data_IF_599784220717
#
_entry.id   IF_599784220717
#
_cell.length_a   1.000
_cell.length_b   1.000
_cell.length_c   1.000
_cell.angle_alpha   90.00
_cell.angle_beta   90.00
_cell.angle_gamma   90.00
#
_symmetry.space_group_name_H-M   'P 1'
#
loop_
_entity.id
_entity.type
_entity.pdbx_description
1 polymer ?
#
# COMPACT_ATOMS: atom_id res chain seq x y z
N UNK A 1 -34.97 -3.76 -8.64
CA UNK A 1 -34.65 -5.27 -7.91
C UNK A 1 -34.58 -5.70 -6.93
N UNK A 2 -35.38 -7.03 -7.25
CA UNK A 2 -36.20 -7.65 -5.93
C UNK A 2 -35.18 -7.79 -4.70
N UNK A 3 -35.26 -7.99 -3.51
CA UNK A 3 -34.46 -8.85 -2.69
C UNK A 3 -34.82 -10.17 -2.96
N UNK A 4 -35.20 -10.95 -3.41
CA UNK A 4 -35.20 -12.21 -3.93
C UNK A 4 -33.99 -12.54 -5.02
N UNK A 5 -33.80 -11.36 -5.42
CA UNK A 5 -32.67 -11.33 -6.85
C UNK A 5 -30.85 -11.09 -6.09
N UNK A 6 -30.87 -10.28 -5.15
CA UNK A 6 -30.21 -10.28 -4.55
C UNK A 6 -29.95 -11.21 -3.46
N UNK A 7 -30.63 -12.29 -2.91
CA UNK A 7 -30.43 -13.39 -2.13
C UNK A 7 -29.96 -14.58 -2.80
N UNK A 8 -29.96 -14.61 -4.65
CA UNK A 8 -29.41 -15.63 -5.38
C UNK A 8 -27.96 -15.24 -5.92
N UNK A 9 -27.60 -13.84 -5.92
CA UNK A 9 -26.62 -13.77 -6.43
C UNK A 9 -25.21 -13.58 -5.26
N UNK A 10 -25.36 -14.10 -4.05
CA UNK A 10 -24.42 -13.85 -2.99
C UNK A 10 -24.24 -15.47 -2.86
N UNK A 11 -25.63 -16.50 -3.09
CA UNK A 11 -25.36 -18.18 -2.71
C UNK A 11 -24.36 -18.46 -3.86
N UNK A 12 -24.43 -17.42 -5.33
CA UNK A 12 -23.70 -18.28 -6.29
C UNK A 12 -22.45 -18.04 -6.52
N UNK A 13 -21.94 -16.80 -5.72
CA UNK A 13 -20.74 -16.08 -5.72
C UNK A 13 -19.43 -16.75 -5.86
N UNK A 14 -19.55 -17.96 -5.29
CA UNK A 14 -18.23 -18.63 -5.28
C UNK A 14 -18.58 -20.48 -5.64
N UNK A 15 -19.26 -20.26 -6.56
CA UNK A 15 -19.73 -21.38 -7.42
C UNK A 15 -19.50 -21.21 -9.08
N UNK A 16 -18.43 -21.88 -9.24
CA UNK A 16 -17.93 -21.36 -11.02
C UNK A 16 -18.07 -23.30 -11.67
N UNK A 17 -18.27 -23.37 -12.62
CA UNK A 17 -18.07 -24.47 -13.57
C UNK A 17 -16.19 -24.74 -13.70
N UNK A 18 -16.39 -26.28 -13.11
CA UNK A 18 -14.77 -27.07 -13.53
C UNK A 18 -14.97 -27.39 -14.68
N UNK A 19 -13.47 -27.69 -15.45
CA UNK A 19 -13.85 -28.51 -16.13
C UNK A 19 -12.42 -29.94 -16.26
N UNK A 20 -12.80 -30.73 -16.57
CA UNK A 20 -11.47 -32.21 -16.50
C UNK A 20 -10.54 -31.73 -17.89
N UNK A 21 -9.33 -31.25 -17.18
CA UNK A 21 -8.60 -31.43 -18.61
C UNK A 21 -7.07 -32.26 -18.30
N UNK A 22 -6.21 -32.48 -19.11
CA UNK A 22 -4.96 -32.91 -19.23
C UNK A 22 -4.52 -32.57 -18.12
N UNK A 23 -3.50 -33.26 -17.55
CA UNK A 23 -2.64 -32.66 -16.39
C UNK A 23 -1.27 -32.29 -17.10
N UNK A 24 -1.06 -33.26 -17.96
CA UNK A 24 0.35 -32.84 -18.34
C UNK A 24 0.45 -31.83 -19.52
N UNK A 25 -1.37 -31.02 -19.95
CA UNK A 25 -1.38 -30.12 -20.68
C UNK A 25 -1.36 -28.41 -20.40
N UNK A 26 -1.38 -29.07 -18.77
CA UNK A 26 -2.04 -27.39 -18.39
C UNK A 26 -0.81 -27.51 -16.57
N UNK A 27 -0.29 -28.84 -16.48
CA UNK A 27 0.65 -28.29 -15.68
C UNK A 27 2.39 -27.17 -15.98
N UNK A 28 2.31 -27.17 -16.83
CA UNK A 28 3.30 -25.83 -17.56
C UNK A 28 3.29 -24.47 -17.24
N UNK A 29 1.65 -24.75 -17.57
CA UNK A 29 0.77 -23.39 -17.65
C UNK A 29 0.36 -23.02 -15.93
N UNK A 30 0.05 -23.92 -15.29
CA UNK A 30 -0.09 -23.81 -13.82
C UNK A 30 1.35 -23.78 -12.97
N UNK A 31 2.19 -23.93 -13.39
CA UNK A 31 3.64 -23.75 -13.02
C UNK A 31 3.97 -22.38 -13.36
N UNK A 32 3.60 -21.67 -14.66
CA UNK A 32 4.21 -20.48 -14.89
C UNK A 32 3.48 -19.36 -14.39
N UNK A 33 2.15 -19.91 -13.69
CA UNK A 33 0.89 -18.85 -13.04
C UNK A 33 2.36 -18.78 -11.48
N UNK A 34 2.27 -20.24 -10.80
CA UNK A 34 2.87 -20.07 -9.64
C UNK A 34 4.25 -19.35 -9.29
N UNK A 35 5.26 -19.94 -9.95
CA UNK A 35 6.12 -19.19 -10.22
C UNK A 35 6.19 -17.74 -10.21
N UNK A 36 5.46 -16.91 -11.24
CA UNK A 36 4.96 -15.63 -11.02
C UNK A 36 4.91 -15.02 -9.95
N UNK A 37 3.91 -15.94 -9.11
CA UNK A 37 3.25 -15.10 -7.61
C UNK A 37 4.64 -15.46 -7.01
N UNK A 38 5.76 -16.42 -7.01
CA UNK A 38 6.74 -16.55 -5.76
C UNK A 38 7.98 -15.89 -6.37
N UNK A 39 8.07 -15.18 -7.48
CA UNK A 39 8.99 -14.38 -7.89
C UNK A 39 8.51 -12.83 -7.49
N UNK A 40 7.48 -12.41 -6.86
CA UNK A 40 7.07 -11.16 -6.35
C UNK A 40 6.63 -11.83 -4.64
N UNK A 41 7.58 -13.05 -3.89
CA UNK A 41 7.89 -13.52 -2.82
C UNK A 41 6.29 -13.38 -2.25
N UNK A 42 5.52 -14.14 -3.19
CA UNK A 42 4.06 -14.25 -2.51
C UNK A 42 4.05 -15.66 -1.97
N UNK A 43 3.73 -16.04 -1.07
CA UNK A 43 3.30 -17.44 -0.42
C UNK A 43 2.15 -18.24 -0.91
N UNK A 44 2.09 -19.12 -1.73
CA UNK A 44 0.81 -19.91 -2.07
C UNK A 44 0.28 -20.24 -0.92
N UNK A 45 -0.88 -20.01 -0.38
CA UNK A 45 -1.76 -20.53 0.45
C UNK A 45 -2.57 -21.87 -0.14
N UNK A 46 -2.92 -21.63 -1.24
CA UNK A 46 -4.07 -23.10 -1.92
C UNK A 46 -3.64 -22.67 -3.18
N UNK A 47 -3.51 -23.97 -4.33
CA UNK A 47 -3.59 -24.06 -5.53
C UNK A 47 -4.31 -25.81 -6.17
N UNK A 48 -5.48 -25.30 -6.90
CA UNK A 48 -6.01 -26.26 -6.94
C UNK A 48 -4.99 -27.22 -8.38
N UNK A 49 -5.37 -28.93 -8.59
CA UNK A 49 -4.67 -29.61 -9.44
C UNK A 49 -4.93 -29.31 -11.26
N UNK A 50 -3.81 -29.20 -11.28
CA UNK A 50 -3.74 -29.26 -13.22
C UNK A 50 -4.42 -29.59 -13.89
N UNK A 51 -4.87 -31.39 -13.30
CA UNK A 51 -6.42 -31.96 -13.95
C UNK A 51 -7.34 -30.99 -14.32
N UNK A 52 -8.11 -30.38 -13.42
CA UNK A 52 -8.95 -29.14 -13.44
C UNK A 52 -8.72 -27.35 -13.83
N UNK A 53 -9.61 -27.06 -14.95
CA UNK A 53 -9.89 -25.67 -14.87
C UNK A 53 -10.84 -25.45 -14.68
N UNK A 54 -10.96 -23.39 -14.53
CA UNK A 54 -9.55 -22.94 -14.58
C UNK A 54 -8.71 -23.15 -13.10
N UNK A 55 -7.84 -22.85 -13.15
CA UNK A 55 -7.18 -23.13 -11.69
C UNK A 55 -8.01 -21.87 -10.88
N UNK A 56 -7.93 -22.59 -9.37
CA UNK A 56 -8.24 -21.75 -8.37
C UNK A 56 -7.38 -22.00 -7.46
N UNK A 57 -6.04 -20.35 -7.14
CA UNK A 57 -4.80 -20.38 -5.99
C UNK A 57 -5.29 -19.12 -5.45
N UNK A 58 -4.61 -19.79 -4.32
CA UNK A 58 -4.77 -18.75 -2.77
C UNK A 58 -3.60 -18.20 -2.55
N UNK A 59 -3.07 -17.01 -2.28
CA UNK A 59 -1.69 -16.49 -2.11
C UNK A 59 -1.49 -15.49 -1.00
N UNK A 60 -1.03 -14.88 -0.34
CA UNK A 60 -0.44 -14.05 0.54
C UNK A 60 0.29 -13.44 -0.38
N UNK A 61 0.39 -12.16 0.14
CA UNK A 61 1.22 -10.33 -0.87
C UNK A 61 2.24 -10.71 0.40
N UNK A 62 3.66 -9.85 -0.03
CA UNK A 62 4.46 -9.91 0.58
C UNK A 62 3.63 -8.66 1.89
N UNK A 63 3.15 -7.77 1.86
CA UNK A 63 2.18 -7.22 2.12
C UNK A 63 0.77 -7.55 3.58
N UNK A 64 1.10 -8.96 3.56
CA UNK A 64 0.43 -9.57 4.41
C UNK A 64 -1.04 -9.64 3.80
N UNK A 65 -1.60 -9.16 2.51
CA UNK A 65 -2.81 -9.26 2.02
C UNK A 65 -3.50 -10.74 1.32
N UNK A 66 -4.34 -11.39 1.96
CA UNK A 66 -4.79 -12.87 1.36
C UNK A 66 -5.70 -12.18 -0.15
N UNK A 67 -5.04 -13.26 -1.28
CA UNK A 67 -6.06 -12.50 -2.80
C UNK A 67 -6.63 -14.34 -3.12
N UNK A 68 -7.93 -14.77 -3.70
CA UNK A 68 -8.61 -15.56 -4.48
C UNK A 68 -7.71 -14.91 -5.96
N UNK A 69 -7.60 -15.92 -6.80
CA UNK A 69 -7.64 -15.78 -8.23
C UNK A 69 -8.12 -17.38 -8.77
N UNK A 70 -8.98 -16.96 -9.94
CA UNK A 70 -9.53 -17.97 -11.04
C UNK A 70 -8.93 -17.70 -12.33
N UNK A 71 -7.77 -18.40 -12.69
CA UNK A 71 -7.32 -18.26 -14.03
C UNK A 71 -7.77 -19.45 -15.16
N UNK A 72 -8.15 -18.42 -16.11
CA UNK A 72 -8.83 -19.75 -17.63
C UNK A 72 -7.44 -19.03 -17.93
N UNK A 73 -6.57 -20.49 -18.09
CA UNK A 73 -5.13 -20.08 -18.85
C UNK A 73 -5.64 -21.18 -20.64
N UNK A 74 -4.69 -20.42 -21.17
CA UNK A 74 -4.30 -20.94 -22.61
C UNK A 74 -3.04 -20.85 -23.48
N UNK A 75 -2.73 -21.76 -23.84
CA UNK A 75 -1.34 -22.13 -24.51
C UNK A 75 -1.33 -20.63 -25.90
N UNK A 76 -0.18 -20.04 -25.76
CA UNK A 76 0.01 -19.13 -27.16
C UNK A 76 1.16 -19.52 -27.57
N UNK A 77 1.03 -19.52 -29.07
CA UNK A 77 2.03 -19.42 -29.75
C UNK A 77 2.02 -18.73 -31.07
N UNK A 78 3.48 -18.50 -31.95
CA UNK A 78 3.57 -18.31 -33.08
C UNK A 78 3.16 -19.61 -34.55
N UNK A 79 2.93 -20.35 -34.32
CA UNK A 79 2.71 -21.24 -35.27
C UNK A 79 1.99 -20.82 -36.54
N UNK A 80 3.01 -20.87 -37.25
CA UNK A 80 2.51 -20.57 -38.83
C UNK A 80 1.86 -21.75 -39.68
N UNK A 81 0.74 -21.07 -39.67
CA UNK A 81 -0.43 -22.60 -40.54
C UNK A 81 -1.15 -21.48 -42.04
N UNK A 82 -1.04 -22.49 -42.84
CA UNK A 82 -1.21 -21.83 -43.83
C UNK A 82 -2.82 -20.68 -44.28
N UNK A 83 -2.30 -19.63 -44.67
CA UNK A 83 -3.60 -18.43 -44.54
C UNK A 83 -3.35 -17.65 -43.55
N UNK A 84 -2.34 -17.76 -42.40
CA UNK A 84 -2.71 -16.77 -41.81
C UNK A 84 -1.63 -15.41 -42.08
N UNK A 85 -1.46 -14.62 -41.55
CA UNK A 85 0.07 -13.89 -41.35
C UNK A 85 0.93 -14.34 -40.70
N UNK A 86 2.39 -14.32 -40.94
CA UNK A 86 3.74 -14.44 -40.46
C UNK A 86 3.93 -13.67 -38.95
N UNK A 87 3.14 -13.13 -38.81
CA UNK A 87 3.53 -12.25 -37.44
C UNK A 87 2.25 -12.10 -36.36
N UNK A 88 1.61 -13.46 -37.09
CA UNK A 88 0.00 -13.43 -35.89
C UNK A 88 0.66 -14.82 -34.53
N UNK A 89 0.88 -14.05 -33.90
CA UNK A 89 0.45 -14.80 -32.23
C UNK A 89 -0.83 -14.89 -32.08
N UNK A 90 -1.30 -16.18 -31.00
CA UNK A 90 -2.46 -15.89 -31.12
C UNK A 90 -2.51 -16.99 -29.79
N UNK A 91 -3.28 -17.15 -28.79
CA UNK A 91 -4.04 -18.62 -27.77
C UNK A 91 -5.38 -18.89 -28.22
N UNK A 92 -5.88 -20.00 -27.92
CA UNK A 92 -7.04 -20.52 -28.39
C UNK A 92 -7.85 -21.13 -27.29
N UNK A 93 -9.03 -20.57 -27.08
CA UNK A 93 -9.65 -21.04 -26.02
C UNK A 93 -10.50 -22.40 -25.62
N UNK A 94 -10.01 -22.84 -25.06
CA UNK A 94 -10.27 -24.36 -25.23
C UNK A 94 -9.38 -25.45 -23.96
N UNK A 95 -10.49 -26.25 -23.48
CA UNK A 95 -10.05 -27.32 -23.16
C UNK A 95 -10.19 -28.23 -23.19
N UNK A 96 -10.31 -28.86 -24.15
CA UNK A 96 -9.99 -30.37 -25.17
C UNK A 96 -10.13 -30.54 -26.22
N UNK A 97 -10.36 -31.54 -26.84
CA UNK A 97 -10.57 -31.85 -28.13
C UNK A 97 -11.88 -31.35 -28.74
N UNK A 98 -13.01 -31.39 -27.98
CA UNK A 98 -14.35 -30.82 -27.85
C UNK A 98 -14.49 -29.59 -28.15
N UNK A 99 -14.35 -29.06 -29.23
CA UNK A 99 -14.32 -27.39 -29.81
C UNK A 99 -15.68 -26.81 -29.79
N UNK A 100 -17.00 -27.70 -29.63
CA UNK A 100 -18.54 -26.96 -29.41
C UNK A 100 -18.64 -26.60 -27.91
N UNK A 101 -19.39 -26.11 -28.23
CA UNK A 101 -19.90 -25.23 -26.78
C UNK A 101 -19.78 -24.00 -26.32
N UNK A 102 -19.54 -23.58 -24.96
CA UNK A 102 -19.18 -22.05 -24.50
C UNK A 102 -18.94 -22.06 -22.87
N UNK A 103 -17.67 -21.60 -23.07
CA UNK A 103 -16.56 -21.32 -21.56
C UNK A 103 -17.80 -20.47 -21.03
N UNK A 104 -18.08 -20.91 -19.82
CA UNK A 104 -18.69 -19.88 -18.99
C UNK A 104 -17.43 -19.69 -18.22
N UNK A 105 -17.22 -17.76 -18.35
CA UNK A 105 -15.77 -17.42 -17.74
C UNK A 105 -16.81 -17.06 -15.92
N UNK A 106 -16.28 -17.93 -15.39
CA UNK A 106 -17.44 -16.95 -13.98
C UNK A 106 -16.30 -15.54 -13.67
N UNK A 107 -17.45 -14.64 -12.96
CA UNK A 107 -16.92 -13.36 -12.77
C UNK A 107 -17.21 -13.23 -11.08
N UNK A 108 -16.67 -13.22 -10.16
CA UNK A 108 -16.74 -13.10 -8.73
C UNK A 108 -17.38 -11.83 -8.71
N UNK A 109 -18.84 -11.34 -8.23
CA UNK A 109 -19.21 -10.02 -8.20
C UNK A 109 -19.05 -9.50 -6.44
N UNK A 110 -18.68 -10.14 -5.34
CA UNK A 110 -18.39 -9.38 -4.14
C UNK A 110 -16.65 -9.52 -4.21
N UNK A 111 -15.94 -9.20 -5.63
CA UNK A 111 -14.29 -9.21 -5.17
C UNK A 111 -13.40 -9.99 -4.47
N UNK A 112 -13.90 -11.02 -3.97
CA UNK A 112 -13.18 -11.94 -3.33
C UNK A 112 -12.17 -12.96 -3.82
N UNK A 113 -12.70 -12.78 -5.49
CA UNK A 113 -11.95 -13.84 -6.10
C UNK A 113 -11.64 -13.23 -7.85
N UNK A 114 -10.34 -13.00 -8.03
CA UNK A 114 -10.30 -11.95 -9.15
C UNK A 114 -10.50 -13.26 -10.15
N UNK A 115 -10.86 -13.05 -11.21
CA UNK A 115 -11.15 -13.80 -12.43
C UNK A 115 -9.51 -13.28 -13.61
N UNK A 116 -8.81 -13.85 -13.81
CA UNK A 116 -7.85 -13.90 -15.04
C UNK A 116 -8.09 -14.85 -16.13
N UNK A 117 -7.77 -13.76 -17.28
CA UNK A 117 -8.33 -14.61 -18.75
C UNK A 117 -7.16 -14.38 -19.49
N UNK A 118 -5.89 -15.69 -19.52
CA UNK A 118 -4.59 -15.27 -19.69
C UNK A 118 -4.30 -16.40 -20.98
N UNK A 119 -3.74 -16.15 -22.27
CA UNK A 119 -3.16 -16.38 -23.25
C UNK A 119 -1.47 -16.80 -22.46
N UNK A 120 -0.64 -17.71 -22.05
CA UNK A 120 0.66 -17.77 -22.19
C UNK A 120 1.49 -18.66 -22.86
N UNK A 121 2.44 -18.24 -23.44
CA UNK A 121 3.68 -18.45 -24.25
C UNK A 121 5.00 -18.82 -23.25
N UNK A 122 5.08 -20.17 -23.25
CA UNK A 122 5.78 -20.72 -22.19
C UNK A 122 7.19 -20.75 -23.02
N UNK A 123 7.67 -20.31 -24.18
CA UNK A 123 9.24 -20.51 -24.94
C UNK A 123 9.71 -19.01 -24.19
N UNK A 124 8.83 -18.13 -25.18
CA UNK A 124 8.77 -16.22 -24.39
C UNK A 124 8.49 -15.68 -22.87
N UNK A 125 8.26 -16.87 -22.17
CA UNK A 125 8.09 -16.57 -20.59
C UNK A 125 7.07 -15.14 -20.55
N UNK A 126 6.20 -15.27 -21.57
CA UNK A 126 5.22 -14.37 -21.29
C UNK A 126 3.43 -14.37 -21.15
N UNK A 127 2.84 -13.48 -21.05
CA UNK A 127 1.45 -14.13 -20.82
C UNK A 127 1.13 -12.76 -21.66
N UNK A 128 -0.29 -12.97 -22.09
CA UNK A 128 -1.40 -12.36 -22.90
C UNK A 128 -2.53 -12.49 -22.54
N UNK A 129 -3.23 -10.92 -21.55
CA UNK A 129 -4.44 -11.14 -20.92
C UNK A 129 -5.54 -10.15 -21.84
N UNK A 130 -6.68 -10.65 -21.92
CA UNK A 130 -7.69 -10.17 -22.40
C UNK A 130 -8.89 -9.81 -21.19
N UNK A 131 -9.96 -9.39 -21.50
CA UNK A 131 -10.55 -8.59 -20.23
C UNK A 131 -11.71 -10.04 -20.24
N UNK A 132 -11.88 -10.48 -18.85
CA UNK A 132 -12.79 -11.48 -18.46
C UNK A 132 -14.04 -11.05 -18.78
N UNK A 133 -14.61 -9.79 -18.18
CA UNK A 133 -16.40 -9.68 -19.07
C UNK A 133 -16.46 -9.52 -20.52
N UNK A 134 -15.67 -9.00 -21.65
CA UNK A 134 -15.69 -9.03 -22.74
C UNK A 134 -15.69 -10.57 -23.06
N UNK A 135 -15.53 -11.16 -22.52
CA UNK A 135 -14.69 -12.67 -22.83
C UNK A 135 -15.80 -13.56 -22.00
N UNK A 136 -16.92 -13.57 -21.13
CA UNK A 136 -18.26 -14.26 -20.73
C UNK A 136 -19.13 -14.02 -21.42
N UNK A 137 -20.14 -14.88 -22.18
CA UNK A 137 -19.40 -16.51 -22.30
C UNK A 137 -18.87 -16.57 -23.46
N UNK A 138 -17.64 -17.42 -23.30
CA UNK A 138 -16.31 -17.69 -24.66
C UNK A 138 -16.74 -17.88 -25.18
N UNK A 139 -16.66 -18.51 -26.54
CA UNK A 139 -16.76 -19.58 -27.60
C UNK A 139 -15.81 -20.33 -27.62
N UNK A 140 -16.06 -21.70 -27.14
CA UNK A 140 -14.94 -22.62 -27.61
C UNK A 140 -14.48 -22.42 -28.93
N UNK A 141 -13.01 -23.16 -29.31
CA UNK A 141 -12.01 -22.35 -30.59
C UNK A 141 -12.02 -21.14 -30.66
N UNK A 142 -12.45 -20.49 -30.06
CA UNK A 142 -12.42 -18.90 -30.35
C UNK A 142 -10.57 -18.54 -30.45
N UNK A 143 -10.08 -17.93 -30.93
CA UNK A 143 -8.74 -17.31 -31.18
C UNK A 143 -8.84 -16.27 -30.56
N UNK A 144 -7.60 -15.82 -29.62
CA UNK A 144 -7.65 -14.24 -29.33
C UNK A 144 -5.78 -13.96 -30.16
N UNK A 145 -6.26 -13.38 -31.21
CA UNK A 145 -4.73 -12.67 -31.95
C UNK A 145 -4.07 -11.65 -31.36
N UNK A 146 -2.87 -11.31 -31.12
CA UNK A 146 -2.07 -10.38 -31.68
C UNK A 146 -0.70 -10.44 -32.48
N UNK A 147 0.26 -9.76 -31.95
CA UNK A 147 0.80 -9.02 -33.49
C UNK A 147 2.44 -9.50 -32.62
N UNK A 148 3.69 -9.74 -33.39
CA UNK A 148 4.57 -9.90 -33.17
C UNK A 148 5.00 -8.70 -32.31
N UNK A 149 4.78 -7.49 -33.04
CA UNK A 149 5.36 -6.15 -32.37
C UNK A 149 5.42 -6.19 -31.37
N UNK A 150 3.56 -6.53 -30.83
CA UNK A 150 3.34 -6.67 -29.00
C UNK A 150 4.64 -7.65 -28.23
N UNK A 151 4.69 -8.62 -28.91
CA UNK A 151 5.51 -9.95 -28.26
C UNK A 151 7.02 -8.87 -27.82
N UNK A 152 7.35 -8.30 -28.89
CA UNK A 152 8.82 -7.46 -29.07
C UNK A 152 8.62 -6.59 -27.69
N UNK A 153 7.14 -5.79 -28.04
CA UNK A 153 7.04 -4.43 -26.89
C UNK A 153 7.12 -5.08 -25.37
N UNK A 154 6.07 -5.98 -25.59
CA UNK A 154 6.29 -7.02 -24.04
C UNK A 154 8.00 -7.31 -23.98
N UNK A 155 8.76 -7.68 -24.36
CA UNK A 155 10.15 -7.90 -24.08
C UNK A 155 11.23 -6.69 -23.93
N UNK A 156 10.91 -5.89 -24.66
CA UNK A 156 11.62 -4.56 -24.28
C UNK A 156 10.89 -4.17 -22.90
N UNK A 157 9.80 -3.76 -22.85
CA UNK A 157 9.46 -3.19 -21.41
C UNK A 157 8.61 -3.94 -20.43
N UNK A 158 8.63 -4.83 -20.76
CA UNK A 158 8.55 -6.03 -19.82
C UNK A 158 6.63 -6.02 -19.71
N UNK A 159 5.98 -4.77 -19.95
CA UNK A 159 4.37 -4.71 -19.65
C UNK A 159 4.30 -3.94 -21.33
N UNK A 160 2.89 -4.18 -21.97
CA UNK A 160 2.67 -3.48 -23.37
C UNK A 160 0.77 -3.68 -23.13
N UNK A 161 0.59 -2.75 -23.39
CA UNK A 161 -1.56 -2.46 -23.69
C UNK A 161 -1.34 -2.04 -24.91
N UNK A 162 -2.55 -2.99 -25.60
CA UNK A 162 -3.46 -2.29 -26.46
C UNK A 162 -4.64 -2.86 -26.89
N UNK A 163 -5.31 -1.82 -28.08
CA UNK A 163 -6.56 -1.95 -28.45
C UNK A 163 -6.35 -3.50 -29.49
N UNK A 164 -7.74 -3.96 -29.20
CA UNK A 164 -8.05 -4.68 -30.74
C UNK A 164 -9.65 -4.58 -31.02
N UNK A 165 -9.70 -4.57 -32.39
CA UNK A 165 -11.30 -4.56 -32.59
C UNK A 165 -11.70 -6.17 -32.70
N UNK A 166 -12.60 -6.33 -31.95
CA UNK A 166 -13.68 -7.81 -31.54
C UNK A 166 -14.16 -7.82 -33.21
N UNK A 167 -14.13 -9.05 -33.81
CA UNK A 167 -15.00 -9.18 -35.16
C UNK A 167 -15.99 -10.21 -34.98
N UNK A 168 -17.13 -10.27 -35.43
CA UNK A 168 -17.82 -11.27 -35.29
C UNK A 168 -17.09 -12.64 -36.27
N UNK A 169 -17.82 -13.86 -35.85
CA UNK A 169 -17.43 -14.79 -35.99
C UNK A 169 -17.62 -15.43 -37.93
N UNK A 170 -17.02 -15.82 -38.35
CA UNK A 170 -17.01 -16.29 -39.93
C UNK A 170 -17.91 -16.89 -40.14
N UNK A 171 -18.47 -18.09 -38.98
CA UNK A 171 -18.94 -19.10 -39.44
C UNK A 171 -20.54 -19.34 -38.62
N UNK A 172 -21.10 -20.13 -39.73
CA UNK A 172 -22.85 -19.90 -39.09
C UNK A 172 -23.05 -21.38 -38.48
N UNK A 173 -21.96 -21.99 -38.27
CA UNK A 173 -22.17 -23.28 -37.38
C UNK A 173 -21.63 -23.41 -36.05
N UNK A 174 -20.70 -22.46 -35.77
CA UNK A 174 -20.60 -22.46 -34.53
C UNK A 174 -21.30 -21.83 -33.48
N UNK A 175 -20.98 -22.40 -32.04
CA UNK A 175 -22.17 -21.14 -30.91
C UNK A 175 -21.45 -20.17 -31.47
N UNK A 176 -22.46 -19.41 -31.74
CA UNK A 176 -22.27 -17.51 -31.67
C UNK A 176 -23.26 -17.40 -29.89
N UNK A 177 -22.08 -17.61 -28.69
CA UNK A 177 -22.28 -16.42 -27.64
C UNK A 177 -22.51 -15.42 -28.44
N UNK A 178 -23.82 -14.91 -28.07
CA UNK A 178 -24.31 -13.47 -28.43
C UNK A 178 -23.48 -12.41 -27.99
N UNK A 179 -22.14 -12.35 -28.42
CA UNK A 179 -21.20 -11.64 -28.00
C UNK A 179 -22.40 -9.97 -28.36
N UNK A 180 -23.18 -9.31 -27.74
CA UNK A 180 -24.12 -8.39 -28.23
C UNK A 180 -22.78 -7.23 -28.00
N UNK A 181 -21.55 -7.02 -27.75
CA UNK A 181 -20.67 -6.21 -27.74
C UNK A 181 -19.38 -6.31 -28.74
N UNK A 182 -19.62 -6.00 -29.71
CA UNK A 182 -18.61 -5.90 -30.86
C UNK A 182 -17.41 -4.64 -30.47
N UNK A 183 -17.26 -3.94 -29.38
CA UNK A 183 -16.58 -2.95 -29.43
C UNK A 183 -14.99 -3.56 -28.90
N UNK A 184 -14.20 -2.23 -29.12
CA UNK A 184 -12.67 -2.46 -28.85
C UNK A 184 -12.76 -2.98 -27.61
N UNK A 185 -11.58 -4.08 -27.27
CA UNK A 185 -10.92 -4.74 -26.50
C UNK A 185 -10.09 -4.81 -25.97
N UNK A 186 -9.55 -4.12 -24.54
CA UNK A 186 -8.22 -4.35 -24.09
C UNK A 186 -7.10 -5.31 -23.69
N UNK A 187 -5.97 -5.46 -24.68
CA UNK A 187 -5.23 -6.44 -24.28
C UNK A 187 -4.07 -6.42 -23.69
N UNK A 188 -3.76 -7.11 -22.58
CA UNK A 188 -2.18 -6.47 -21.79
C UNK A 188 -1.67 -7.75 -21.58
N UNK A 189 -0.14 -7.31 -22.26
CA UNK A 189 0.59 -8.14 -22.24
C UNK A 189 2.03 -7.86 -21.14
N UNK A 190 2.66 -9.10 -20.26
CA UNK A 190 3.12 -8.80 -19.94
C UNK A 190 4.34 -9.96 -19.73
N UNK A 191 5.74 -10.21 -19.02
CA UNK A 191 6.75 -10.72 -18.52
C UNK A 191 5.82 -11.19 -17.58
N UNK A 192 6.38 -13.02 -17.26
CA UNK A 192 6.29 -13.60 -16.23
C UNK A 192 6.10 -12.69 -14.49
N UNK A 193 7.16 -12.16 -14.41
CA UNK A 193 7.00 -11.99 -13.41
C UNK A 193 6.42 -10.53 -12.72
N UNK A 194 5.36 -9.64 -14.51
CA UNK A 194 4.45 -8.84 -13.97
C UNK A 194 2.84 -9.32 -13.33
N UNK A 195 2.60 -10.43 -13.57
CA UNK A 195 1.89 -11.43 -13.42
C UNK A 195 0.86 -10.66 -11.99
N UNK A 196 1.69 -10.88 -11.08
CA UNK A 196 0.70 -10.18 -9.73
C UNK A 196 0.28 -8.32 -10.44
N UNK A 197 0.42 -8.00 -10.91
CA UNK A 197 0.06 -6.55 -11.54
C UNK A 197 -0.86 -6.73 -12.32
N UNK A 198 -0.99 -7.61 -13.20
CA UNK A 198 -2.46 -8.30 -13.87
C UNK A 198 -3.53 -8.24 -13.03
N UNK A 199 -3.03 -9.17 -11.51
CA UNK A 199 -4.38 -9.15 -10.61
C UNK A 199 -4.65 -8.25 -10.25
N UNK A 200 -4.05 -7.13 -9.93
CA UNK A 200 -4.04 -5.90 -9.32
C UNK A 200 -4.87 -4.63 -10.54
N UNK A 201 -4.44 -4.77 -11.55
CA UNK A 201 -5.60 -4.56 -12.95
C UNK A 201 -7.02 -4.97 -13.31
N UNK A 202 -7.23 -6.44 -13.07
CA UNK A 202 -8.60 -7.19 -12.93
C UNK A 202 -9.03 -6.70 -11.75
N UNK A 203 -8.67 -6.10 -10.87
CA UNK A 203 -9.41 -6.01 -9.28
C UNK A 203 -9.96 -4.25 -9.61
N UNK A 204 -8.88 -3.43 -10.11
CA UNK A 204 -9.15 -1.92 -9.81
C UNK A 204 -10.07 -2.19 -11.57
N UNK A 205 -9.97 -2.62 -12.43
CA UNK A 205 -10.69 -2.29 -13.70
C UNK A 205 -11.86 -3.06 -13.55
N UNK A 206 -12.61 -3.73 -12.73
CA UNK A 206 -13.70 -4.61 -13.27
C UNK A 206 -14.89 -3.54 -13.03
N UNK A 207 -15.24 -3.98 -14.24
CA UNK A 207 -16.72 -2.85 -14.73
C UNK A 207 -16.37 -2.39 -15.40
N UNK A 208 -15.21 -1.18 -15.65
CA UNK A 208 -14.69 -0.31 -16.60
C UNK A 208 -14.99 -0.58 -17.56
N UNK A 209 -15.17 0.73 -18.61
CA UNK A 209 -15.34 0.80 -19.87
C UNK A 209 -13.65 0.56 -20.41
N UNK A 210 -13.41 0.47 -21.52
CA UNK A 210 -11.92 -0.46 -22.58
C UNK A 210 -11.02 0.95 -22.23
N UNK A 211 -11.90 1.89 -22.17
CA UNK A 211 -10.86 3.43 -22.35
C UNK A 211 -10.13 3.73 -20.56
N UNK A 212 -10.75 3.69 -19.74
CA UNK A 212 -10.23 3.73 -18.19
C UNK A 212 -9.68 2.44 -17.89
N UNK A 213 -10.01 0.85 -18.77
CA UNK A 213 -9.10 -0.03 -18.41
C UNK A 213 -8.00 -0.08 -19.31
N UNK A 214 -7.67 0.50 -20.39
CA UNK A 214 -6.20 1.28 -20.83
C UNK A 214 -5.39 2.30 -20.17
N UNK A 215 -5.93 3.10 -19.56
CA UNK A 215 -5.42 4.01 -18.71
C UNK A 215 -5.26 3.75 -17.42
N UNK A 216 -5.36 3.24 -16.82
CA UNK A 216 -4.99 1.93 -15.80
C UNK A 216 -3.64 0.77 -16.42
N UNK A 217 -4.10 0.43 -17.03
CA UNK A 217 -3.11 -0.50 -17.47
C UNK A 217 -1.70 0.21 -17.71
N UNK A 218 -1.76 1.41 -18.44
CA UNK A 218 -0.90 2.21 -18.79
C UNK A 218 -0.33 3.24 -17.57
N UNK A 219 -0.62 3.19 -16.55
CA UNK A 219 -0.43 3.45 -15.28
C UNK A 219 0.61 2.47 -14.29
N UNK A 220 0.03 1.86 -14.38
CA UNK A 220 1.06 0.40 -14.08
C UNK A 220 1.90 -0.19 -14.80
N UNK A 221 1.71 0.44 -15.85
CA UNK A 221 3.50 0.66 -16.88
C UNK A 221 4.40 1.44 -15.84
N UNK A 222 3.72 2.34 -16.22
CA UNK A 222 4.62 3.25 -15.09
C UNK A 222 5.27 2.74 -13.75
N UNK A 223 4.44 2.07 -13.16
CA UNK A 223 4.61 1.62 -11.93
C UNK A 223 4.94 0.43 -11.99
N UNK A 224 7.00 0.28 -11.95
CA UNK A 224 7.46 -0.72 -11.29
C UNK A 224 7.47 -0.83 -10.09
N UNK A 225 6.86 -1.68 -9.49
CA UNK A 225 7.51 -1.82 -8.13
C UNK A 225 8.97 -1.78 -8.40
N UNK A 226 9.29 -0.59 -7.30
CA UNK A 226 10.94 -0.60 -6.91
C UNK A 226 10.53 -2.43 -5.90
N UNK A 227 11.76 -3.64 -6.64
CA UNK A 227 12.39 -4.22 -5.35
C UNK A 227 11.87 -3.68 -3.91
N UNK A 228 11.06 -4.56 -3.23
CA UNK A 228 10.94 -4.25 -1.63
C UNK A 228 12.05 -4.32 -1.36
N UNK A 229 12.27 -2.82 -1.24
CA UNK A 229 13.92 -3.11 -0.41
C UNK A 229 13.80 -3.12 0.91
N UNK A 230 13.51 -4.09 1.39
CA UNK A 230 13.74 -4.75 2.74
C UNK A 230 14.32 -3.84 3.68
N UNK A 231 13.51 -2.88 4.58
CA UNK A 231 14.83 -1.76 4.92
C UNK A 231 15.48 -2.36 5.85
N UNK A 232 16.64 -1.96 6.28
CA UNK A 232 18.07 -2.73 6.93
C UNK A 232 17.22 -3.38 8.05
N UNK A 233 16.69 -2.40 8.75
CA UNK A 233 15.88 -2.54 10.20
C UNK A 233 14.89 -4.25 9.73
N UNK A 234 14.18 -3.95 9.22
CA UNK A 234 13.43 -5.47 9.12
C UNK A 234 14.24 -6.70 8.66
N UNK A 235 15.93 -6.60 7.57
CA UNK A 235 16.33 -7.44 7.77
C UNK A 235 16.67 -7.74 8.89
N UNK A 236 17.39 -6.80 9.52
CA UNK A 236 18.31 -7.03 10.63
C UNK A 236 17.14 -7.98 12.10
N UNK A 237 15.64 -7.46 12.27
CA UNK A 237 15.07 -8.12 13.14
C UNK A 237 14.24 -9.33 12.49
N UNK A 238 14.70 -9.46 11.03
CA UNK A 238 13.99 -11.13 10.01
C UNK A 238 12.45 -11.04 10.47
N UNK A 239 11.50 -9.69 10.64
CA UNK A 239 10.18 -9.66 10.39
C UNK A 239 9.86 -8.80 9.84
N UNK A 240 8.33 -9.05 8.70
CA UNK A 240 8.02 -8.35 7.81
C UNK A 240 6.98 -6.58 8.62
N UNK A 241 7.14 -5.95 7.67
CA UNK A 241 6.73 -4.09 8.05
C UNK A 241 5.49 -4.60 9.03
N UNK A 242 4.42 -5.15 8.65
CA UNK A 242 3.36 -5.25 9.90
C UNK A 242 3.68 -5.71 10.41
N UNK A 243 4.43 -6.78 10.94
CA UNK A 243 4.63 -7.23 12.21
C UNK A 243 5.47 -6.30 12.97
N UNK A 244 6.36 -5.64 12.67
CA UNK A 244 7.13 -4.56 13.45
C UNK A 244 5.59 -3.22 13.74
N UNK A 245 4.98 -2.64 12.89
CA UNK A 245 3.76 -2.31 13.62
C UNK A 245 3.01 -2.60 14.65
N UNK A 246 2.55 -4.34 14.61
CA UNK A 246 2.09 -4.70 15.83
C UNK A 246 3.21 -4.82 17.06
N UNK A 247 4.00 -5.07 17.04
CA UNK A 247 4.83 -5.34 18.05
C UNK A 247 4.88 -3.62 18.56
N UNK A 248 5.04 -2.89 18.00
CA UNK A 248 4.99 -1.44 18.64
C UNK A 248 3.87 -1.06 18.87
N UNK A 249 2.49 -1.43 18.67
CA UNK A 249 1.34 -1.30 19.01
C UNK A 249 0.90 -2.15 20.34
N UNK A 250 1.02 -3.47 20.33
CA UNK A 250 1.31 -4.32 21.32
C UNK A 250 1.92 -4.02 22.61
N UNK A 251 3.58 -2.96 22.23
CA UNK A 251 4.52 -2.98 23.49
C UNK A 251 4.21 -1.37 24.19
N UNK A 252 3.68 -1.10 24.83
CA UNK A 252 3.02 0.76 25.43
C UNK A 252 4.63 1.50 25.38
N UNK A 253 5.29 0.69 26.09
CA UNK A 253 6.82 1.13 25.84
C UNK A 253 7.26 1.94 24.75
N UNK A 254 6.86 1.10 24.28
CA UNK A 254 8.02 1.26 22.63
C UNK A 254 7.07 2.33 22.11
N UNK A 255 5.79 1.93 21.83
CA UNK A 255 4.59 2.98 21.34
C UNK A 255 4.60 4.70 22.08
N UNK A 256 5.16 4.64 22.90
CA UNK A 256 5.48 5.81 23.91
C UNK A 256 6.44 6.67 23.20
N UNK A 257 8.01 5.50 23.33
CA UNK A 257 9.00 5.96 22.73
C UNK A 257 9.12 6.35 21.34
N UNK A 258 8.18 6.21 20.43
CA UNK A 258 7.60 6.40 19.26
C UNK A 258 7.40 7.24 19.16
N UNK A 259 6.15 7.61 19.23
CA UNK A 259 4.93 9.33 19.76
C UNK A 259 5.69 10.10 20.49
N UNK A 260 7.34 10.13 21.33
CA UNK A 260 8.11 11.16 21.80
C UNK A 260 8.39 11.71 20.47
N UNK A 261 9.18 10.31 19.41
CA UNK A 261 10.22 10.67 18.33
C UNK A 261 8.91 11.75 17.49
N UNK A 262 7.56 11.14 16.77
CA UNK A 262 6.84 11.71 15.99
C UNK A 262 6.75 12.96 16.49
N UNK A 263 6.60 13.35 17.47
CA UNK A 263 6.25 14.73 18.43
C UNK A 263 7.37 15.89 18.11
N UNK A 264 9.08 15.20 18.15
CA UNK A 264 9.83 15.95 17.91
C UNK A 264 10.18 15.97 16.22
N UNK A 265 10.32 15.02 15.30
CA UNK A 265 9.93 15.46 14.02
C UNK A 265 9.03 16.63 13.23
N UNK A 266 7.91 16.35 13.93
CA UNK A 266 6.58 17.26 13.82
C UNK A 266 7.11 18.61 14.02
N UNK A 267 7.47 18.94 15.25
CA UNK A 267 8.15 20.03 15.83
C UNK A 267 8.77 20.60 15.00
N UNK A 268 10.10 20.39 15.10
CA UNK A 268 11.06 20.70 13.56
C UNK A 268 10.81 20.85 12.44
N UNK A 269 10.17 20.08 11.68
CA UNK A 269 9.52 20.74 10.47
C UNK A 269 8.32 21.97 10.67
N UNK A 270 7.70 22.04 11.61
CA UNK A 270 6.91 23.42 12.07
C UNK A 270 7.61 23.99 12.22
N UNK A 271 8.60 23.93 13.24
CA UNK A 271 9.70 25.66 13.44
C UNK A 271 10.69 25.62 12.33
N UNK A 272 10.91 25.01 11.09
CA UNK A 272 11.65 25.42 10.37
C UNK A 272 11.00 25.76 9.25
N UNK A 273 9.72 25.58 9.00
CA UNK A 273 8.78 26.99 8.40
C UNK A 273 8.82 27.66 8.89
N UNK A 274 9.25 28.47 10.49
CA UNK A 274 8.82 30.12 10.82
C UNK A 274 10.20 30.72 9.81
N UNK A 275 9.16 31.80 9.14
CA UNK A 275 10.28 33.23 8.71
C UNK A 275 10.82 33.62 9.63
N UNK A 276 12.50 33.59 10.04
CA UNK A 276 13.41 33.84 10.48
C UNK A 276 14.37 33.04 11.20
N UNK A 277 13.39 31.41 11.87
CA UNK A 277 14.33 30.58 11.92
C UNK A 277 15.29 30.48 11.04
N UNK A 278 16.54 30.51 11.55
CA UNK A 278 17.94 29.41 11.49
C UNK A 278 18.30 28.23 12.32
N UNK A 279 19.29 27.24 11.52
CA UNK A 279 19.99 26.08 12.24
C UNK A 279 19.04 25.41 12.62
N UNK A 280 18.03 25.44 12.47
CA UNK A 280 16.86 24.23 13.85
C UNK A 280 17.51 22.67 12.83
N UNK A 281 17.98 22.12 14.34
CA UNK A 281 18.14 21.06 14.38
C UNK A 281 17.63 20.45 15.52
N UNK A 282 17.33 18.58 15.19
CA UNK A 282 17.14 17.74 16.59
C UNK A 282 18.64 17.52 17.12
N UNK A 283 18.34 17.20 18.32
CA UNK A 283 19.73 16.92 19.47
C UNK A 283 19.01 15.65 19.91
N UNK A 284 20.49 14.57 19.61
CA UNK A 284 20.18 13.49 19.91
C UNK A 284 21.08 12.65 21.01
N UNK A 285 22.02 14.16 22.23
CA UNK A 285 22.61 13.34 22.90
C UNK A 285 21.77 13.08 23.87
N UNK A 286 22.69 12.37 24.99
CA UNK A 286 21.68 12.28 26.06
C UNK A 286 21.87 13.30 27.37
N UNK A 287 20.43 13.32 27.94
CA UNK A 287 20.51 14.69 28.87
C UNK A 287 20.51 16.67 28.11
N UNK A 288 20.32 16.29 26.93
CA UNK A 288 19.98 17.33 25.89
C UNK A 288 18.86 17.63 25.68
N UNK A 289 18.34 18.87 25.55
CA UNK A 289 16.77 19.35 24.91
C UNK A 289 16.79 18.74 23.44
N UNK A 290 15.40 18.61 23.24
CA UNK A 290 15.24 17.68 22.47
C UNK A 290 15.56 18.22 20.44
N UNK A 291 15.47 20.00 20.90
CA UNK A 291 15.73 20.75 19.83
C UNK A 291 16.87 21.68 20.10
N UNK A 292 17.78 22.34 19.20
CA UNK A 292 18.45 23.78 19.14
C UNK A 292 17.80 24.70 17.52
N UNK A 293 17.90 25.64 17.91
CA UNK A 293 17.63 26.83 17.09
C UNK A 293 18.22 27.98 16.57
N UNK A 294 18.23 28.93 16.07
CA UNK A 294 18.70 30.03 15.86
C UNK A 294 17.08 31.06 15.64
N UNK A 295 16.42 31.99 16.37
CA UNK A 295 15.94 33.13 15.95
C UNK A 295 16.37 34.49 15.60
N UNK A 296 16.33 34.73 14.57
CA UNK A 296 16.23 36.06 13.69
C UNK A 296 18.19 36.13 14.47
N UNK A 297 18.93 35.87 13.90
CA UNK A 297 20.93 35.41 13.83
C UNK A 297 20.94 35.74 15.12
N UNK A 298 20.48 34.99 16.18
CA UNK A 298 20.48 35.34 17.44
C UNK A 298 20.90 34.31 18.15
N UNK A 299 21.78 34.06 19.58
CA UNK A 299 22.11 33.16 20.36
C UNK A 299 21.17 31.26 19.97
N UNK A 300 21.74 30.09 20.18
CA UNK A 300 20.80 29.48 19.89
C UNK A 300 19.79 28.99 21.22
N UNK A 301 18.74 28.82 20.78
CA UNK A 301 17.44 28.23 21.62
C UNK A 301 17.09 27.01 21.83
N UNK A 302 17.15 26.37 22.86
CA UNK A 302 17.24 25.09 23.41
C UNK A 302 15.96 24.91 23.72
N UNK A 303 15.05 24.11 22.97
CA UNK A 303 13.75 23.48 23.28
C UNK A 303 13.18 22.00 23.81
N UNK A 304 12.87 22.01 24.71
CA UNK A 304 12.50 20.80 25.30
C UNK A 304 11.00 20.48 24.23
N UNK A 305 10.50 19.20 23.95
CA UNK A 305 9.39 18.84 23.45
C UNK A 305 8.72 17.71 24.43
N UNK A 306 7.20 17.97 24.86
CA UNK A 306 7.05 17.63 25.90
C UNK A 306 5.18 16.56 24.93
N UNK A 307 4.76 15.37 25.20
CA UNK A 307 3.73 15.15 24.83
C UNK A 307 2.46 14.73 26.22
N UNK A 308 1.83 16.25 25.82
CA UNK A 308 0.27 16.15 26.76
C UNK A 308 0.19 14.77 26.72
N UNK A 309 -0.92 14.72 28.20
CA UNK A 309 -1.29 13.28 28.55
C UNK A 309 -3.03 13.45 28.04
N UNK A 310 -3.56 12.21 27.49
CA UNK A 310 -5.02 11.98 26.89
C UNK A 310 -5.87 12.70 28.13
N UNK A 311 -5.52 13.03 29.74
CA UNK A 311 -6.82 13.12 30.39
C UNK A 311 -6.28 14.58 30.59
N UNK A 312 -7.13 15.19 30.37
CA UNK A 312 -7.59 17.12 30.83
C UNK A 312 -7.53 16.93 32.44
N UNK A 313 -7.36 18.60 32.90
CA UNK A 313 -7.62 18.55 34.05
C UNK A 313 -9.18 18.78 34.25
N UNK A 314 -10.19 19.28 34.99
CA UNK A 314 -11.57 19.42 35.60
C UNK A 314 -12.09 20.14 34.59
N UNK A 315 -11.36 21.54 34.19
CA UNK A 315 -11.85 22.31 33.03
C UNK A 315 -11.72 22.06 31.48
N UNK A 316 -10.96 20.82 31.68
CA UNK A 316 -10.64 20.74 30.04
C UNK A 316 -9.32 21.05 29.39
N UNK A 317 -8.21 21.54 30.76
CA UNK A 317 -7.04 21.91 30.06
C UNK A 317 -6.13 20.69 30.01
N UNK A 318 -5.29 20.78 28.87
CA UNK A 318 -4.17 19.54 28.66
C UNK A 318 -3.33 19.82 29.85
N UNK A 319 -2.54 18.57 29.74
CA UNK A 319 -1.26 18.73 31.15
C UNK A 319 -0.33 17.95 30.31
N UNK A 320 0.78 18.41 30.51
CA UNK A 320 2.24 17.79 30.61
C UNK A 320 3.00 17.07 31.71
N UNK A 321 3.10 16.06 31.85
CA UNK A 321 3.83 14.94 32.69
C UNK A 321 5.69 15.48 32.64
N UNK A 322 5.80 16.74 33.14
CA UNK A 322 7.09 17.43 32.93
C UNK A 322 7.99 17.20 34.09
N UNK A 323 8.69 15.80 33.70
CA UNK A 323 9.75 15.50 34.19
C UNK A 323 10.65 14.22 33.68
N UNK A 324 11.74 14.16 34.12
CA UNK A 324 12.98 13.37 33.51
C UNK A 324 12.35 12.00 33.99
N UNK A 325 12.54 10.60 33.13
CA UNK A 325 12.11 9.57 33.32
C UNK A 325 12.68 8.79 34.28
N UNK A 326 14.54 9.19 34.66
CA UNK A 326 15.16 8.62 35.76
C UNK A 326 15.25 9.90 36.91
N UNK A 327 15.76 9.50 38.03
CA UNK A 327 16.23 10.80 38.89
C UNK A 327 17.53 9.43 39.15
N UNK A 328 18.66 10.70 39.46
CA UNK A 328 20.07 10.53 40.20
C UNK A 328 19.55 10.08 41.53
N UNK A 329 20.73 8.21 41.41
CA UNK A 329 20.86 7.85 43.18
C UNK A 329 21.06 8.72 44.35
N UNK A 330 20.03 8.90 45.30
CA UNK A 330 20.22 9.52 46.55
C UNK A 330 19.17 10.90 46.36
N UNK A 331 19.00 11.73 45.08
CA UNK A 331 18.51 12.61 44.58
C UNK A 331 17.11 12.77 43.94
N UNK A 332 16.34 12.68 44.39
CA UNK A 332 15.03 12.38 43.92
C UNK A 332 14.37 13.65 43.19
N UNK A 333 14.77 14.83 43.72
CA UNK A 333 14.53 16.40 42.92
C UNK A 333 15.25 16.48 41.54
N UNK A 334 15.99 15.89 41.29
CA UNK A 334 17.07 15.49 40.47
C UNK A 334 16.06 15.05 38.54
N UNK A 335 15.28 14.53 39.47
CA UNK A 335 13.78 14.17 38.45
C UNK A 335 13.16 15.08 37.55
N UNK A 336 13.49 16.47 38.36
CA UNK A 336 12.71 17.81 37.51
C UNK A 336 13.71 18.24 36.90
N UNK A 337 12.93 19.24 35.83
CA UNK A 337 13.77 19.90 35.32
C UNK A 337 14.14 21.58 36.40
N UNK A 338 14.95 21.86 36.01
CA UNK A 338 15.17 23.37 36.27
C UNK A 338 14.77 24.97 35.45
N UNK A 339 14.52 25.82 35.67
CA UNK A 339 13.75 26.38 34.43
C UNK A 339 15.41 27.19 33.29
N UNK A 340 16.75 27.01 34.24
CA UNK A 340 17.82 27.47 33.42
C UNK A 340 18.41 25.69 32.87
N UNK A 341 17.78 24.72 32.28
CA UNK A 341 18.11 23.62 32.06
C UNK A 341 17.50 23.67 30.25
N UNK A 342 16.87 24.65 29.77
CA UNK A 342 16.50 25.12 28.61
C UNK A 342 15.33 25.79 29.17
N UNK A 343 15.64 27.20 27.80
CA UNK A 343 14.63 28.42 27.71
C UNK A 343 13.05 27.95 27.36
N UNK A 344 12.70 26.72 26.68
CA UNK A 344 11.81 26.51 25.87
C UNK A 344 11.38 25.11 26.33
N UNK A 345 9.61 25.30 26.66
CA UNK A 345 8.85 23.87 26.38
C UNK A 345 8.35 23.88 25.51
N UNK A 346 8.12 22.92 24.69
CA UNK A 346 6.77 22.99 23.26
C UNK A 346 5.90 21.86 24.02
N UNK A 347 4.52 21.93 24.08
CA UNK A 347 3.64 21.10 24.56
C UNK A 347 3.34 20.08 23.06
N UNK A 348 3.09 19.12 22.84
CA UNK A 348 2.02 18.47 21.85
C UNK A 348 1.04 18.54 22.30
N UNK A 349 -0.32 18.78 21.83
CA UNK A 349 -1.51 18.61 21.95
C UNK A 349 -2.19 17.46 21.51
N UNK A 350 -1.42 16.62 20.74
CA UNK A 350 -1.99 15.58 19.82
C UNK A 350 -2.76 14.61 20.34
N UNK A 351 -2.33 14.40 21.62
CA UNK A 351 -3.11 13.71 22.19
C UNK A 351 -4.38 13.97 22.89
N UNK A 352 -4.68 14.95 22.96
CA UNK A 352 -6.03 15.42 23.11
C UNK A 352 -6.50 16.19 21.78
N UNK A 353 -6.04 16.33 20.78
CA UNK A 353 -6.69 17.40 19.40
C UNK A 353 -6.23 16.50 18.79
N UNK A 354 -5.94 15.42 18.66
CA UNK A 354 -5.82 14.70 17.36
C UNK A 354 -4.69 15.31 16.19
N UNK A 355 -4.56 16.10 16.27
CA UNK A 355 -3.80 16.85 15.82
C UNK A 355 -1.94 17.48 15.99
N UNK A 356 -1.13 17.46 15.00
CA UNK A 356 0.28 18.04 15.23
C UNK A 356 0.64 18.95 16.00
N UNK A 357 -0.29 19.43 16.64
CA UNK A 357 -0.10 21.34 17.73
C UNK A 357 0.86 21.30 18.54
N UNK A 358 1.22 22.23 18.40
CA UNK A 358 2.01 22.64 19.84
C UNK A 358 1.85 23.99 20.57
N UNK A 359 1.68 24.01 21.85
CA UNK A 359 2.22 25.45 22.54
C UNK A 359 3.22 25.58 23.41
N UNK A 360 3.29 26.83 23.22
CA UNK A 360 5.32 27.23 23.51
C UNK A 360 4.78 28.20 24.92
N UNK A 361 5.84 27.89 26.02
CA UNK A 361 6.15 28.39 27.30
C UNK A 361 7.79 28.86 27.26
N UNK A 362 7.90 30.12 28.13
CA UNK A 362 9.50 30.24 28.49
C UNK A 362 9.21 29.46 29.79
N UNK A 363 10.44 28.68 29.67
CA UNK A 363 10.95 27.23 31.04
C UNK A 363 10.95 27.96 32.86
N UNK A 364 10.97 29.64 32.32
CA UNK A 364 11.04 30.34 33.67
C UNK A 364 9.76 31.39 34.37
N UNK A 365 8.87 30.81 33.35
CA UNK A 365 6.71 31.31 33.54
C UNK A 365 6.36 30.28 34.49
N UNK A 366 7.15 29.23 34.29
CA UNK A 366 6.81 27.47 34.55
C UNK A 366 5.98 27.90 36.03
N UNK A 367 5.42 27.38 36.58
CA UNK A 367 4.55 27.15 37.80
C UNK A 367 6.09 26.39 38.75
N UNK A 368 6.69 26.03 39.71
CA UNK A 368 7.48 26.17 40.52
C UNK A 368 6.60 24.89 41.75
N UNK A 369 7.99 23.80 41.51
CA UNK A 369 7.69 22.13 42.76
C UNK A 369 7.41 22.56 43.96
N UNK A 370 6.18 21.77 43.90
CA UNK A 370 6.03 22.16 45.29
C UNK A 370 7.20 21.86 46.63
N UNK A 371 7.85 21.18 46.24
CA UNK A 371 9.07 20.29 47.49
C UNK A 371 10.68 20.56 46.78
N UNK A 372 10.81 21.08 45.90
CA UNK A 372 11.81 20.32 45.39
C UNK A 372 12.22 22.13 44.82
N UNK A 373 13.22 22.65 45.81
CA UNK A 373 13.16 23.98 45.84
C UNK A 373 14.22 24.58 44.72
N UNK A 374 13.58 25.46 43.92
CA UNK A 374 14.28 26.10 42.25
C UNK A 374 14.46 24.60 41.39
N UNK A 375 13.40 23.67 41.21
CA UNK A 375 12.63 23.14 40.52
C UNK A 375 11.25 23.27 39.88
N UNK A 376 10.95 23.07 38.56
CA UNK A 376 10.05 23.44 37.99
C UNK A 376 8.70 22.06 38.53
N UNK A 377 7.18 22.52 38.29
CA UNK A 377 6.30 21.53 38.78
C UNK A 377 6.37 20.51 37.77
N UNK A 378 6.01 18.97 38.21
CA UNK A 378 5.75 18.18 37.13
C UNK A 378 4.75 17.70 36.49
N UNK A 379 3.20 18.75 36.76
CA UNK A 379 2.42 18.71 36.21
C UNK A 379 2.16 19.79 35.82
N UNK A 380 2.00 20.06 34.57
CA UNK A 380 1.64 21.61 33.91
C UNK A 380 0.65 21.77 33.05
N UNK A 381 -0.68 22.48 33.29
CA UNK A 381 -1.44 22.77 32.81
C UNK A 381 -1.25 23.73 31.50
N UNK A 382 -1.34 23.44 30.12
CA UNK A 382 -1.18 24.18 29.01
C UNK A 382 -2.50 24.97 28.77
N UNK A 383 -2.00 26.18 29.55
CA UNK A 383 -3.37 28.11 29.07
C UNK A 383 -2.44 28.98 28.77
N UNK A 384 -3.02 29.34 28.21
CA UNK A 384 -2.54 31.22 27.99
C UNK A 384 -2.94 31.87 29.37
N UNK A 385 -2.00 32.77 29.51
CA UNK A 385 -1.10 33.34 29.05
C UNK A 385 0.36 32.70 29.29
N UNK A 386 0.32 31.77 30.10
CA UNK A 386 1.94 31.24 29.78
C UNK A 386 2.20 30.54 28.94
N UNK A 387 1.40 29.78 28.11
CA UNK A 387 1.56 28.91 27.16
C UNK A 387 0.80 29.98 25.53
N UNK A 388 1.90 30.07 24.87
CA UNK A 388 1.34 30.47 23.34
C UNK A 388 1.46 29.38 22.17
N UNK A 389 -0.08 29.88 21.25
CA UNK A 389 0.19 29.11 20.24
C UNK A 389 1.59 29.80 18.87
N UNK A 390 2.09 30.41 19.49
CA UNK A 390 3.10 31.34 18.51
C UNK A 390 4.37 31.04 18.98
N UNK A 391 5.29 30.12 18.49
CA UNK A 391 6.74 30.01 18.90
C UNK A 391 7.42 31.36 19.06
N UNK A 392 7.16 32.16 17.91
CA UNK A 392 7.61 33.57 17.53
C UNK A 392 7.79 34.59 18.61
N UNK A 393 6.39 34.61 18.68
CA UNK A 393 6.24 35.51 20.58
C UNK A 393 7.03 34.88 21.88
N UNK A 394 7.22 33.69 21.91
CA UNK A 394 7.89 33.24 23.01
C UNK A 394 10.01 32.95 22.45
N UNK A 395 10.19 33.59 21.44
CA UNK A 395 11.60 33.39 21.09
C UNK A 395 12.07 35.05 21.15
N UNK A 396 10.65 35.80 21.05
CA UNK A 396 11.00 37.20 21.27
C UNK A 396 10.86 37.78 22.74
N UNK A 397 9.94 36.72 23.65
CA UNK A 397 10.35 37.84 24.67
C UNK A 397 11.60 36.63 25.36
N UNK A 398 12.04 35.32 24.88
CA UNK A 398 13.54 34.73 25.21
C UNK A 398 14.56 36.19 25.25
N UNK A 399 15.14 36.04 24.17
CA UNK A 399 15.03 37.57 23.38
C UNK A 399 15.57 38.54 24.23
N UNK A 400 14.18 39.17 24.90
CA UNK A 400 13.80 40.43 25.70
C UNK A 400 14.55 40.22 26.77
N UNK A 401 14.60 39.20 27.51
CA UNK A 401 15.15 38.65 28.60
C UNK A 401 16.15 38.66 29.01
N UNK A 402 17.12 38.17 28.06
CA UNK A 402 18.31 37.98 28.32
C UNK A 402 19.30 38.86 27.25
N UNK A 403 18.64 39.81 26.84
CA UNK A 403 19.63 41.01 26.08
C UNK A 403 19.82 42.26 27.61
#
# INVERSE_FOLDING_TARGET
>A
MSLLDAHKDVLSALEWKSYSVRRSDKEPLRAFVLRALEMRDCSIVHASDASRAPFYIVFDTPAGERHGILVYVFFANAKLITNRPADEHRFQVKYGGNLKGVLEVAIDSSRLVTTLFVGIDLKEELFVAADPVMNTPAPMSRSIEFKHEHVELIRLQGWAVWERDRRPGKSKDRPTAELEDYGTEVLVGGKQDRLLDLVALERIAYRLDPGERHLIADKLKALRPAKAVSHPILEEFGIASDALFDLIEGASRLKMAVRGWVAEEHLAATLGKLKGVSECIRLEADGQPDISLRWKGGAPILIECKNTLRSTYSDGQPKVDFQKTRASKGDPCSRYYRPEDFPVLAACLHAVTENWEFRFALTTDLEAHKTCVGRIANMIGVAEPIFSASAEKVFELHYARTA
#
